data_IF_503505917870
#
_entry.id   IF_503505917870
#
_cell.length_a   1.000
_cell.length_b   1.000
_cell.length_c   1.000
_cell.angle_alpha   90.00
_cell.angle_beta   90.00
_cell.angle_gamma   90.00
#
_symmetry.space_group_name_H-M   'P 1'
#
loop_
_entity.id
_entity.type
_entity.pdbx_description
1 polymer ?
#
# COMPACT_ATOMS: atom_id res chain seq x y z
N UNK A 1 14.40 -13.82 -17.32
CA UNK A 1 14.97 -14.46 -16.13
C UNK A 1 14.89 -14.35 -14.99
N UNK A 2 14.55 -15.82 -14.63
CA UNK A 2 13.63 -16.29 -13.27
C UNK A 2 14.47 -16.08 -12.77
N UNK A 3 14.71 -15.70 -11.29
CA UNK A 3 16.14 -15.82 -10.67
C UNK A 3 15.41 -16.47 -9.38
N UNK A 4 16.13 -17.68 -8.97
CA UNK A 4 15.49 -18.58 -7.62
C UNK A 4 15.36 -17.63 -6.55
N UNK A 5 14.13 -16.99 -6.48
CA UNK A 5 14.37 -15.85 -5.22
C UNK A 5 14.87 -17.03 -3.25
N UNK A 6 14.74 -18.38 -3.84
CA UNK A 6 15.26 -19.37 -2.08
C UNK A 6 16.37 -19.25 -2.45
N UNK A 7 17.32 -18.57 -2.82
CA UNK A 7 19.07 -18.11 -3.15
C UNK A 7 19.36 -16.97 -2.83
N UNK A 8 18.48 -16.06 -2.34
CA UNK A 8 18.45 -14.18 -2.08
C UNK A 8 18.20 -14.11 -0.82
N UNK A 9 17.53 -15.12 -0.15
CA UNK A 9 17.04 -14.76 1.61
C UNK A 9 18.49 -14.84 2.54
N UNK A 10 18.21 -13.17 2.96
CA UNK A 10 19.22 -13.15 3.91
C UNK A 10 19.36 -14.28 4.91
N UNK A 11 20.25 -14.88 5.36
CA UNK A 11 20.60 -15.70 6.91
C UNK A 11 19.81 -15.16 7.90
N UNK A 12 19.68 -13.93 8.02
CA UNK A 12 19.69 -13.20 9.39
C UNK A 12 18.00 -13.08 9.81
N UNK A 13 16.71 -13.43 8.78
CA UNK A 13 15.51 -12.69 8.80
C UNK A 13 14.78 -14.22 8.96
N UNK A 14 14.87 -14.85 10.50
CA UNK A 14 14.10 -15.79 11.15
C UNK A 14 12.62 -15.88 10.71
N UNK A 15 11.88 -14.82 10.23
CA UNK A 15 10.44 -14.51 10.32
C UNK A 15 10.43 -14.92 8.75
N UNK A 16 8.78 -15.44 8.82
CA UNK A 16 8.66 -15.63 7.45
C UNK A 16 7.94 -14.51 7.08
N UNK A 17 7.47 -13.72 5.58
CA UNK A 17 6.46 -12.67 5.81
C UNK A 17 5.41 -12.68 6.22
N UNK A 18 4.47 -14.22 6.20
CA UNK A 18 3.21 -14.26 7.30
C UNK A 18 3.43 -14.11 8.52
N UNK A 19 4.41 -14.33 9.01
CA UNK A 19 4.03 -13.87 10.45
C UNK A 19 4.43 -12.27 10.78
N UNK A 20 4.73 -11.90 9.92
CA UNK A 20 4.96 -9.92 9.54
C UNK A 20 3.40 -9.57 9.96
N UNK A 21 2.25 -10.25 9.12
CA UNK A 21 0.90 -9.50 8.76
C UNK A 21 -0.09 -9.91 10.07
N UNK A 22 -0.43 -8.73 9.70
CA UNK A 22 -2.07 -9.44 11.04
C UNK A 22 -2.90 -9.79 10.17
N UNK A 23 -3.00 -11.37 11.04
CA UNK A 23 -4.63 -12.28 10.48
C UNK A 23 -5.35 -11.82 10.02
N UNK A 24 -6.10 -10.82 9.81
CA UNK A 24 -7.42 -9.66 9.76
C UNK A 24 -6.46 -9.40 8.33
N UNK A 25 -5.66 -8.54 7.87
CA UNK A 25 -4.83 -8.53 6.68
C UNK A 25 -4.90 -9.25 5.64
N UNK A 26 -4.29 -10.70 6.32
CA UNK A 26 -4.12 -11.91 5.22
C UNK A 26 -5.53 -12.50 4.74
N UNK A 27 -6.71 -12.14 5.82
CA UNK A 27 -7.92 -12.50 5.46
C UNK A 27 -8.90 -11.39 4.42
N UNK A 28 -8.48 -10.26 4.68
CA UNK A 28 -8.80 -9.31 3.57
C UNK A 28 -8.41 -9.49 2.18
N UNK A 29 -6.98 -9.62 1.60
CA UNK A 29 -6.34 -9.77 0.13
C UNK A 29 -7.04 -11.15 -0.25
N UNK A 30 -7.72 -10.90 -1.15
CA UNK A 30 -8.08 -12.24 -2.02
C UNK A 30 -7.13 -13.16 -2.50
N UNK A 31 -5.56 -12.34 -2.83
CA UNK A 31 -4.44 -12.98 -3.37
C UNK A 31 -2.92 -12.89 -3.08
N UNK A 32 -2.07 -13.23 -2.40
CA UNK A 32 -0.96 -12.36 -2.37
C UNK A 32 -0.31 -11.79 -3.34
N UNK A 33 0.65 -11.28 -3.62
CA UNK A 33 1.58 -10.61 -4.64
C UNK A 33 2.34 -11.74 -5.48
N UNK A 34 2.62 -11.24 -6.83
CA UNK A 34 3.10 -12.33 -7.74
C UNK A 34 3.96 -12.48 -7.09
N UNK A 35 5.29 -13.18 -7.08
CA UNK A 35 6.67 -13.99 -6.61
C UNK A 35 7.28 -12.82 -7.76
N UNK A 36 6.86 -13.13 -9.58
CA UNK A 36 7.54 -12.18 -10.25
C UNK A 36 7.53 -11.10 -9.92
N UNK A 37 6.89 -10.30 -9.18
CA UNK A 37 6.54 -8.97 -8.87
C UNK A 37 7.81 -8.56 -8.21
N UNK A 38 8.20 -9.77 -6.85
CA UNK A 38 9.66 -9.63 -6.11
C UNK A 38 10.72 -9.81 -6.84
N UNK A 39 11.09 -10.68 -7.95
CA UNK A 39 11.88 -10.30 -8.81
C UNK A 39 12.17 -8.96 -9.22
N UNK A 40 11.28 -8.70 -9.92
CA UNK A 40 11.35 -7.21 -10.31
C UNK A 40 11.45 -5.96 -9.20
N UNK A 41 11.28 -5.98 -8.14
CA UNK A 41 11.06 -5.45 -7.03
C UNK A 41 12.81 -4.98 -6.59
N UNK A 42 13.43 -6.45 -6.66
CA UNK A 42 14.63 -7.02 -6.32
C UNK A 42 15.94 -6.30 -7.03
N UNK A 43 15.45 -6.62 -8.62
CA UNK A 43 15.93 -5.87 -9.69
C UNK A 43 16.21 -4.55 -9.87
N UNK A 44 15.45 -3.45 -9.63
CA UNK A 44 15.20 -2.50 -9.58
C UNK A 44 14.98 -1.76 -8.47
N UNK A 45 15.87 -1.49 -7.43
CA UNK A 45 16.06 -0.98 -5.57
C UNK A 45 15.60 0.23 -6.15
N UNK A 46 16.09 1.08 -7.17
CA UNK A 46 16.24 2.81 -7.34
C UNK A 46 14.65 3.06 -7.46
N UNK A 47 14.04 2.35 -8.66
CA UNK A 47 12.63 2.18 -8.75
C UNK A 47 11.36 2.24 -7.55
N UNK A 48 12.00 1.58 -6.99
CA UNK A 48 11.57 1.29 -5.61
C UNK A 48 10.66 1.90 -5.03
N UNK A 49 12.10 2.54 -4.32
CA UNK A 49 12.07 4.05 -3.59
C UNK A 49 12.13 5.33 -3.69
N UNK A 50 11.67 5.55 -5.28
CA UNK A 50 11.69 6.35 -5.43
C UNK A 50 9.56 6.55 -5.82
N UNK A 51 9.60 5.33 -6.50
CA UNK A 51 7.40 5.02 -6.54
C UNK A 51 7.26 4.75 -4.51
N UNK A 52 7.58 4.46 -4.25
CA UNK A 52 7.41 4.26 -2.65
C UNK A 52 7.33 5.97 -2.18
N UNK A 53 8.26 6.56 -2.53
CA UNK A 53 8.15 7.86 -1.66
C UNK A 53 7.19 8.52 -2.42
N UNK A 54 6.99 8.50 -3.50
CA UNK A 54 5.92 9.06 -4.56
C UNK A 54 4.09 8.54 -3.71
N UNK A 55 4.04 7.19 -3.48
CA UNK A 55 3.12 6.49 -3.06
C UNK A 55 2.82 7.17 -1.09
N UNK A 56 3.80 7.43 -0.96
CA UNK A 56 3.30 8.08 0.55
C UNK A 56 2.88 9.23 0.74
N UNK A 57 3.71 10.71 -0.60
CA UNK A 57 3.26 11.31 -0.86
C UNK A 57 1.42 11.31 -0.80
N UNK A 58 1.27 11.01 -1.99
CA UNK A 58 -0.03 10.71 -2.67
C UNK A 58 -1.06 10.10 -1.26
N UNK A 59 -0.77 9.04 -0.44
CA UNK A 59 -1.70 8.93 0.29
C UNK A 59 -1.69 10.16 1.87
N UNK A 60 -1.01 10.41 2.06
CA UNK A 60 -1.06 12.32 2.99
C UNK A 60 -1.51 13.28 2.18
N UNK A 61 -1.37 13.16 0.52
CA UNK A 61 -2.50 14.20 0.04
C UNK A 61 -4.00 13.28 -0.01
N UNK A 62 -3.84 12.51 0.11
CA UNK A 62 -5.66 11.74 0.04
C UNK A 62 -6.50 12.13 1.50
N UNK A 63 -5.69 11.90 2.27
CA UNK A 63 -5.85 12.25 4.07
C UNK A 63 -6.36 13.46 3.79
N UNK A 64 -5.40 14.38 3.41
CA UNK A 64 -5.86 15.78 3.58
C UNK A 64 -6.91 16.16 2.67
N UNK A 65 -7.27 15.46 1.33
CA UNK A 65 -8.52 15.83 0.87
C UNK A 65 -9.87 15.41 1.65
N UNK A 66 -9.67 14.36 2.25
CA UNK A 66 -10.32 13.89 3.10
C UNK A 66 -11.01 14.84 3.96
N UNK A 67 -9.87 14.99 5.32
CA UNK A 67 -10.22 16.43 5.60
C UNK A 67 -10.77 17.39 5.53
N UNK A 68 -10.52 18.22 4.28
CA UNK A 68 -11.39 19.72 3.38
C UNK A 68 -12.66 18.72 3.12
N UNK A 69 -12.85 17.90 2.85
CA UNK A 69 -14.16 17.92 2.48
C UNK A 69 -15.51 17.15 3.51
N UNK A 70 -15.03 16.44 4.80
CA UNK A 70 -15.56 16.32 5.80
C UNK A 70 -15.28 16.37 7.10
N UNK A 71 -15.53 17.91 6.91
CA UNK A 71 -15.62 18.73 7.99
C UNK A 71 -16.23 18.48 9.43
N UNK A 72 -17.02 17.98 9.25
CA UNK A 72 -18.67 17.75 10.27
C UNK A 72 -17.99 15.98 10.68
N UNK A 73 -17.69 15.56 10.28
CA UNK A 73 -16.57 13.89 10.78
C UNK A 73 -15.98 13.60 11.70
N UNK A 74 -15.72 14.10 12.93
CA UNK A 74 -14.74 14.18 14.28
C UNK A 74 -13.82 13.19 14.05
N UNK A 75 -13.95 12.02 13.67
CA UNK A 75 -13.67 10.76 14.26
C UNK A 75 -12.53 10.46 13.05
N UNK A 76 -13.37 10.69 11.53
CA UNK A 76 -12.66 10.84 10.21
C UNK A 76 -11.33 11.94 10.45
N UNK A 77 -11.67 13.20 10.74
CA UNK A 77 -10.58 14.40 10.96
C UNK A 77 -9.74 13.55 11.67
N UNK A 78 -9.69 13.07 13.09
CA UNK A 78 -8.79 12.75 13.89
C UNK A 78 -7.54 11.44 13.31
N UNK A 79 -8.65 10.25 12.64
CA UNK A 79 -7.80 9.52 12.09
C UNK A 79 -6.76 10.41 10.74
N UNK A 80 -7.77 10.94 10.05
CA UNK A 80 -6.91 11.30 8.80
C UNK A 80 -5.99 12.42 8.85
N UNK A 81 -6.07 13.35 9.98
CA UNK A 81 -5.01 13.57 10.39
C UNK A 81 -3.95 13.20 11.32
N UNK A 82 -4.08 12.26 11.73
CA UNK A 82 -2.80 11.17 12.27
C UNK A 82 -2.00 10.57 11.05
N UNK A 83 -2.98 9.56 9.69
CA UNK A 83 -2.51 9.39 8.87
C UNK A 83 -1.75 10.46 7.99
N UNK A 84 -2.23 11.57 8.13
CA UNK A 84 -1.42 12.21 6.81
C UNK A 84 0.09 12.92 7.40
N UNK A 85 0.25 12.86 8.63
CA UNK A 85 1.77 13.08 9.05
C UNK A 85 2.07 11.99 9.20
N UNK A 86 1.68 10.47 9.21
CA UNK A 86 2.70 9.94 9.40
C UNK A 86 3.08 9.37 8.09
N UNK A 87 2.32 9.51 6.96
CA UNK A 87 2.63 9.51 5.59
C UNK A 87 3.63 9.86 5.03
N UNK A 88 3.67 11.56 6.02
CA UNK A 88 4.62 13.01 5.39
C UNK A 88 5.88 12.28 6.10
N UNK A 89 5.86 11.96 7.34
CA UNK A 89 7.35 11.42 7.68
C UNK A 89 8.31 10.17 7.55
N UNK A 90 6.95 9.22 6.44
CA UNK A 90 7.67 7.89 5.67
C UNK A 90 8.24 8.29 4.55
N UNK A 91 7.38 9.52 3.83
CA UNK A 91 8.17 9.89 2.83
C UNK A 91 9.48 10.66 3.16
N UNK A 92 9.76 11.03 4.23
CA UNK A 92 10.61 12.06 4.50
C UNK A 92 12.05 11.15 4.58
N UNK A 93 11.46 10.27 5.38
CA UNK A 93 12.37 8.51 5.62
C UNK A 93 13.00 7.77 4.69
N UNK A 94 11.83 7.99 3.21
CA UNK A 94 12.37 7.03 2.62
C UNK A 94 13.20 8.32 1.45
N UNK A 95 13.01 9.41 1.51
CA UNK A 95 13.40 10.32 0.69
C UNK A 95 15.51 10.07 1.39
N UNK A 96 15.68 10.17 2.79
CA UNK A 96 16.52 10.15 3.54
C UNK A 96 17.33 9.01 3.33
N UNK A 97 16.53 7.84 3.08
CA UNK A 97 16.93 6.41 2.25
C UNK A 97 17.57 6.83 0.82
N UNK A 98 16.85 7.56 -0.17
CA UNK A 98 17.42 7.70 -1.13
C UNK A 98 18.73 8.21 -1.40
N UNK A 99 18.81 9.48 -0.30
CA UNK A 99 20.06 10.13 -0.44
C UNK A 99 21.10 9.51 0.11
N UNK A 100 21.04 8.92 1.28
CA UNK A 100 22.17 7.82 1.76
C UNK A 100 22.53 7.02 0.49
N UNK A 101 21.72 6.57 -0.36
CA UNK A 101 22.00 5.29 -0.67
C UNK A 101 22.59 6.04 -2.10
N UNK A 102 22.83 7.11 -2.82
CA UNK A 102 22.96 7.84 -3.96
C UNK A 102 21.72 7.80 -5.07
N UNK A 103 20.58 7.93 -4.82
CA UNK A 103 19.49 7.33 -5.32
C UNK A 103 18.81 9.17 -5.82
N UNK A 104 18.92 9.63 -6.89
CA UNK A 104 18.39 10.26 -7.00
C UNK A 104 16.38 10.55 -7.22
N UNK A 105 15.96 11.24 -6.39
CA UNK A 105 14.58 11.60 -6.50
C UNK A 105 13.84 12.39 -8.23
N UNK A 106 13.51 11.67 -8.29
CA UNK A 106 13.04 11.78 -9.95
C UNK A 106 11.43 11.44 -10.24
N UNK A 107 10.61 12.10 -11.33
CA UNK A 107 9.24 11.88 -11.53
C UNK A 107 8.90 10.68 -11.77
N UNK A 108 8.25 9.29 -11.75
CA UNK A 108 7.74 8.53 -12.12
C UNK A 108 6.44 8.82 -12.75
N UNK A 109 5.93 7.67 -13.86
CA UNK A 109 4.47 8.06 -13.96
C UNK A 109 3.84 6.86 -13.06
N UNK A 110 2.55 7.03 -12.82
CA UNK A 110 1.62 6.72 -11.82
C UNK A 110 1.38 4.89 -12.69
N UNK A 111 1.32 3.95 -11.30
CA UNK A 111 0.81 3.10 -12.13
C UNK A 111 -0.81 2.83 -12.46
N UNK A 112 -1.20 2.29 -13.06
CA UNK A 112 -3.04 2.28 -13.27
C UNK A 112 -3.68 1.24 -11.95
N UNK A 113 -3.26 1.24 -10.61
CA UNK A 113 -3.43 0.71 -9.32
C UNK A 113 -4.92 1.68 -8.82
N UNK A 114 -4.19 2.37 -8.54
CA UNK A 114 -5.14 3.30 -7.58
C UNK A 114 -6.27 3.58 -9.31
N UNK A 115 -5.93 4.48 -9.79
CA UNK A 115 -6.97 4.65 -11.30
C UNK A 115 -8.17 3.68 -11.38
N UNK A 116 -7.74 2.46 -11.76
CA UNK A 116 -8.43 0.92 -12.08
C UNK A 116 -9.37 1.10 -10.66
N UNK A 117 -9.02 1.22 -9.60
CA UNK A 117 -9.85 1.21 -8.27
C UNK A 117 -10.91 2.55 -8.70
N UNK A 118 -10.58 3.35 -8.80
CA UNK A 118 -11.43 4.70 -8.56
C UNK A 118 -12.35 4.91 -9.79
N UNK A 119 -12.35 4.05 -10.80
CA UNK A 119 -13.07 4.03 -11.68
C UNK A 119 -14.24 3.49 -11.34
N UNK A 120 -14.60 2.79 -10.68
CA UNK A 120 -15.67 2.01 -9.66
C UNK A 120 -16.19 2.83 -8.55
N UNK A 121 -16.10 4.51 -8.86
CA UNK A 121 -16.38 4.94 -7.30
C UNK A 121 -18.03 5.12 -7.81
N UNK A 122 -18.88 5.31 -6.50
CA UNK A 122 -20.21 5.58 -6.97
C UNK A 122 -20.52 7.36 -6.54
N UNK A 123 -20.75 7.93 -7.24
CA UNK A 123 -21.29 9.27 -7.42
C UNK A 123 -21.49 9.82 -6.13
N UNK A 124 -22.34 9.38 -6.00
CA UNK A 124 -23.01 10.27 -4.64
C UNK A 124 -22.73 9.91 -2.91
N UNK A 125 -22.72 10.85 -1.90
CA UNK A 125 -22.35 10.46 -0.49
C UNK A 125 -23.83 9.98 -0.09
N UNK A 126 -23.87 8.70 0.86
CA UNK A 126 -21.92 8.81 1.66
C UNK A 126 -21.60 7.40 0.78
N UNK A 127 -22.18 6.61 -0.29
CA UNK A 127 -21.65 5.66 -0.77
C UNK A 127 -20.54 6.13 -1.75
N UNK A 128 -19.93 7.16 -2.13
CA UNK A 128 -18.74 7.46 -2.99
C UNK A 128 -17.78 7.25 -1.43
N UNK A 129 -18.05 7.87 -0.48
CA UNK A 129 -16.87 8.13 0.61
C UNK A 129 -16.63 6.59 1.21
N UNK A 130 -17.69 5.91 1.25
CA UNK A 130 -17.23 4.58 2.13
C UNK A 130 -16.47 3.70 0.79
N UNK A 131 -16.90 4.18 -0.61
CA UNK A 131 -16.00 3.56 -1.51
C UNK A 131 -14.53 3.88 -1.47
N UNK A 132 -14.30 5.26 -1.54
CA UNK A 132 -13.01 6.05 -0.81
C UNK A 132 -11.76 5.53 0.03
N UNK A 133 -12.83 5.44 1.01
CA UNK A 133 -12.15 4.71 2.65
C UNK A 133 -12.16 3.07 2.32
N UNK A 134 -12.37 1.96 1.42
CA UNK A 134 -12.38 0.87 0.73
C UNK A 134 -11.23 0.90 0.32
N UNK A 135 -11.08 1.75 -1.03
CA UNK A 135 -9.96 1.96 -1.31
C UNK A 135 -8.36 2.37 -1.10
N UNK A 136 -8.75 3.59 0.01
CA UNK A 136 -7.83 3.28 1.47
C UNK A 136 -7.22 2.77 1.66
N UNK A 137 -8.28 1.53 2.51
CA UNK A 137 -7.97 -0.09 2.75
C UNK A 137 -7.01 -0.97 2.10
N UNK A 138 -7.41 -1.07 1.59
CA UNK A 138 -6.52 -2.28 0.07
C UNK A 138 -5.82 -1.56 -0.47
N UNK A 139 -4.94 -0.31 -0.45
CA UNK A 139 -4.26 0.54 -0.81
C UNK A 139 -3.15 0.42 0.48
N UNK A 140 -3.29 0.67 1.92
CA UNK A 140 -2.56 0.17 2.98
C UNK A 140 -2.49 -1.57 2.88
N UNK A 141 -3.73 -2.56 2.75
CA UNK A 141 -3.65 -3.68 2.72
C UNK A 141 -2.26 -4.17 1.84
N UNK A 142 -2.44 -4.00 0.61
CA UNK A 142 -1.43 -4.28 -0.23
C UNK A 142 0.42 -3.36 0.04
N UNK A 143 0.44 -1.87 0.47
CA UNK A 143 1.41 -1.97 0.71
C UNK A 143 2.30 -2.64 2.18
N UNK A 144 1.46 -2.87 3.55
CA UNK A 144 1.93 -4.17 3.95
C UNK A 144 2.35 -5.20 3.91
N UNK A 145 1.22 -5.77 2.88
CA UNK A 145 1.74 -7.17 2.17
C UNK A 145 3.40 -7.64 1.52
N UNK A 146 3.10 -6.45 0.51
CA UNK A 146 5.04 -6.20 -0.47
C UNK A 146 5.77 -6.00 0.82
N UNK A 147 5.77 -4.78 1.71
CA UNK A 147 6.60 -4.22 2.78
C UNK A 147 6.94 -5.76 3.24
N UNK A 148 6.23 -6.94 3.47
CA UNK A 148 6.40 -7.90 4.84
C UNK A 148 7.11 -8.95 3.77
N UNK A 149 7.01 -8.89 2.12
CA UNK A 149 7.10 -9.92 1.52
C UNK A 149 8.61 -9.17 1.36
N UNK A 150 8.80 -8.30 1.28
CA UNK A 150 10.03 -7.71 1.02
C UNK A 150 11.59 -7.82 1.41
N UNK A 151 10.92 -7.71 2.79
CA UNK A 151 12.11 -7.72 4.25
C UNK A 151 12.79 -9.47 4.51
N UNK A 152 12.49 -10.18 3.84
CA UNK A 152 13.45 -11.46 4.02
C UNK A 152 14.95 -11.27 2.79
N UNK A 153 14.72 -10.32 1.73
CA UNK A 153 15.68 -10.02 0.62
C UNK A 153 16.44 -8.61 0.65
N UNK A 154 15.95 -7.82 1.76
CA UNK A 154 16.55 -6.74 1.98
C UNK A 154 17.92 -6.40 2.61
N UNK A 155 18.66 -5.89 2.63
CA UNK A 155 19.84 -5.30 3.29
C UNK A 155 19.06 -4.86 4.79
N UNK A 156 19.81 -5.01 6.10
CA UNK A 156 19.26 -4.71 7.36
C UNK A 156 18.69 -3.12 7.73
N UNK A 157 19.24 -2.09 6.74
CA UNK A 157 18.50 -0.74 7.12
C UNK A 157 17.61 -0.81 6.47
N UNK A 158 17.27 -1.02 5.57
CA UNK A 158 15.65 -1.06 4.54
C UNK A 158 14.73 -1.91 5.18
N UNK A 159 15.08 -3.41 5.61
CA UNK A 159 14.44 -4.55 6.46
C UNK A 159 13.90 -3.53 7.78
N UNK A 160 15.26 -3.29 8.35
CA UNK A 160 14.54 -2.66 9.53
C UNK A 160 13.58 -1.25 9.57
N UNK A 161 13.23 -0.63 8.19
CA UNK A 161 12.39 0.75 7.70
C UNK A 161 11.00 -0.18 7.69
N UNK A 162 11.39 -0.90 6.64
CA UNK A 162 10.04 -1.95 6.02
C UNK A 162 9.00 -2.37 7.09
N UNK A 163 9.84 -3.01 8.50
CA UNK A 163 9.49 -3.66 9.49
C UNK A 163 8.43 -2.60 10.17
N UNK A 164 9.13 -1.11 10.15
CA UNK A 164 8.36 -0.17 10.87
C UNK A 164 6.89 0.22 10.54
N UNK A 165 6.98 0.18 8.60
CA UNK A 165 5.95 0.29 7.83
C UNK A 165 5.02 -0.95 7.88
N UNK A 166 5.13 -2.23 8.06
CA UNK A 166 4.35 -2.95 8.20
C UNK A 166 3.69 -2.65 9.57
N UNK A 167 3.59 -2.19 10.70
CA UNK A 167 2.65 -2.12 11.52
C UNK A 167 1.94 -0.48 11.79
N UNK A 168 2.61 0.70 10.78
CA UNK A 168 1.88 1.36 10.61
C UNK A 168 0.84 1.17 9.49
N UNK A 169 1.15 0.78 8.42
CA UNK A 169 0.47 0.87 7.56
C UNK A 169 -0.68 -0.74 7.25
N UNK A 170 -0.60 -1.57 8.74
CA UNK A 170 -1.77 -2.47 9.31
C UNK A 170 -2.63 -1.91 9.94
N UNK A 171 -1.97 -0.50 10.79
CA UNK A 171 -3.22 0.28 11.27
C UNK A 171 -3.72 0.86 10.74
N UNK A 172 -3.41 1.74 9.38
CA UNK A 172 -3.86 2.72 8.86
C UNK A 172 -4.87 1.94 7.86
N UNK A 173 -4.97 0.46 7.48
CA UNK A 173 -5.87 -0.47 6.78
C UNK A 173 -6.90 -0.84 8.21
N UNK A 174 -6.75 -0.69 9.09
CA UNK A 174 -7.85 -0.73 10.29
C UNK A 174 -8.69 0.51 10.44
N UNK A 175 -7.85 1.44 10.46
CA UNK A 175 -8.43 3.02 10.50
C UNK A 175 -9.58 3.33 9.21
N UNK A 176 -9.11 2.95 8.21
CA UNK A 176 -9.80 3.15 7.03
C UNK A 176 -11.26 2.20 6.95
N UNK A 177 -10.87 1.24 7.08
CA UNK A 177 -11.95 -0.18 7.16
C UNK A 177 -13.21 0.42 8.63
N UNK A 178 -12.77 0.76 9.44
CA UNK A 178 -13.66 1.48 10.82
C UNK A 178 -14.36 2.39 10.27
N UNK A 179 -13.40 3.45 9.58
CA UNK A 179 -14.29 4.99 8.83
C UNK A 179 -15.28 4.62 8.10
N UNK A 180 -14.86 3.49 7.07
CA UNK A 180 -15.62 3.09 6.18
C UNK A 180 -17.13 2.44 6.35
N UNK A 181 -17.29 1.72 7.26
CA UNK A 181 -18.49 0.71 8.56
C UNK A 181 -19.16 1.89 8.88
N UNK A 182 -18.60 2.86 9.58
CA UNK A 182 -19.14 4.13 10.08
C UNK A 182 -20.15 4.64 9.27
N UNK A 183 -20.12 5.00 8.20
CA UNK A 183 -20.60 5.80 6.78
C UNK A 183 -22.30 5.44 6.78
N UNK A 184 -22.35 4.02 7.23
CA UNK A 184 -23.84 3.76 6.89
C UNK A 184 -24.09 2.86 8.40
N UNK A 185 -25.52 2.26 8.62
CA UNK A 185 -25.48 1.32 9.50
C UNK A 185 -26.09 -0.11 8.64
N UNK A 186 -26.07 -0.02 7.15
CA UNK A 186 -26.03 -1.29 6.75
C UNK A 186 -24.61 -2.02 6.53
N UNK A 187 -24.21 -3.41 6.28
CA UNK A 187 -23.35 -4.17 5.65
C UNK A 187 -22.41 -3.47 5.00
N UNK A 188 -21.37 -3.62 4.67
CA UNK A 188 -21.02 -3.11 3.49
C UNK A 188 -19.83 -4.44 2.74
N UNK A 189 -19.77 -5.28 3.16
CA UNK A 189 -19.42 -6.57 3.22
C UNK A 189 -19.23 -6.98 1.74
N UNK A 190 -20.37 -6.81 0.97
CA UNK A 190 -20.20 -7.36 -0.59
C UNK A 190 -19.83 -6.05 -1.52
N UNK A 191 -19.33 -4.37 -1.10
CA UNK A 191 -18.95 -3.49 -1.52
C UNK A 191 -17.38 -4.02 -1.71
N UNK A 192 -16.57 -4.23 -0.01
CA UNK A 192 -15.73 -4.75 0.20
C UNK A 192 -14.68 -6.05 -0.88
N UNK A 193 -15.97 -6.68 -1.03
CA UNK A 193 -15.84 -8.24 -1.86
C UNK A 193 -15.64 -7.81 -3.43
N UNK A 194 -16.38 -6.38 -3.61
CA UNK A 194 -16.13 -6.20 -5.14
C UNK A 194 -15.13 -5.67 -5.73
N UNK A 195 -14.31 -4.95 -4.59
CA UNK A 195 -13.49 -3.90 -4.70
C UNK A 195 -11.91 -5.18 -4.71
N UNK A 196 -12.19 -6.41 -3.83
CA UNK A 196 -10.65 -6.84 -3.32
C UNK A 196 -10.62 -7.44 -4.50
N UNK A 197 -11.79 -7.99 -5.23
CA UNK A 197 -12.14 -9.12 -6.28
C UNK A 197 -11.24 -8.08 -7.75
N UNK A 198 -11.57 -6.75 -7.71
CA UNK A 198 -11.02 -5.46 -8.86
C UNK A 198 -9.15 -5.64 -8.43
N UNK A 199 -9.12 -5.46 -7.19
CA UNK A 199 -7.61 -5.08 -6.75
C UNK A 199 -6.74 -6.30 -7.14
N UNK A 200 -7.10 -7.95 -6.57
CA UNK A 200 -6.88 -8.90 -7.48
C UNK A 200 -6.52 -8.86 -8.67
N UNK A 201 -7.40 -8.47 -9.51
CA UNK A 201 -7.33 -8.14 -11.04
C UNK A 201 -5.82 -7.20 -11.27
N UNK A 202 -5.72 -6.57 -10.98
CA UNK A 202 -4.87 -5.27 -11.22
C UNK A 202 -3.05 -5.86 -10.88
N UNK A 203 -3.24 -6.37 -9.76
CA UNK A 203 -1.98 -6.91 -9.60
C UNK A 203 -1.41 -8.19 -9.91
N UNK A 204 -2.65 -9.11 -10.52
CA UNK A 204 -2.01 -10.14 -10.90
C UNK A 204 -2.25 -9.59 -12.38
N UNK A 205 -2.68 -8.97 -13.16
CA UNK A 205 -2.35 -8.65 -14.46
C UNK A 205 -1.50 -7.82 -14.94
N UNK A 206 -0.74 -8.50 -16.23
CA UNK A 206 0.31 -7.44 -16.65
C UNK A 206 0.39 -6.43 -16.54
N UNK A 207 1.23 -5.06 -16.48
CA UNK A 207 1.54 -4.08 -16.37
C UNK A 207 2.70 -3.39 -17.51
N UNK A 208 2.62 -2.57 -18.22
CA UNK A 208 3.66 -1.35 -18.60
C UNK A 208 4.97 -1.24 -17.85
N UNK A 209 4.95 -1.44 -17.20
CA UNK A 209 6.40 -0.89 -15.90
C UNK A 209 5.95 -0.71 -14.54
N UNK A 210 7.17 -1.43 -14.20
CA UNK A 210 7.32 -1.93 -12.82
C UNK A 210 6.84 -0.75 -11.68
N UNK A 211 5.68 -0.74 -10.88
CA UNK A 211 6.22 -0.07 -9.80
C UNK A 211 5.85 -0.72 -8.44
N UNK A 212 5.56 0.35 -6.93
CA UNK A 212 5.22 0.23 -5.98
C UNK A 212 3.82 -1.20 -5.97
N UNK A 213 2.73 -0.42 -6.71
CA UNK A 213 1.63 -0.88 -6.80
C UNK A 213 1.50 -1.48 -8.10
N UNK A 214 2.29 -1.75 -9.13
CA UNK A 214 1.87 -2.12 -10.23
C UNK A 214 1.73 -3.88 -10.36
N UNK A 215 0.88 -4.82 -11.40
CA UNK A 215 0.94 -6.10 -11.42
C UNK A 215 2.20 -6.05 -11.92
N UNK A 216 2.72 -7.11 -12.47
CA UNK A 216 3.88 -7.63 -13.08
C UNK A 216 4.33 -6.80 -14.04
N UNK A 217 5.27 -6.48 -14.16
CA UNK A 217 5.67 -5.70 -16.01
C UNK A 217 5.67 -7.52 -16.81
N UNK A 218 5.29 -6.97 -17.97
CA UNK A 218 5.69 -7.51 -19.24
C UNK A 218 6.35 -7.85 -20.23
#
# INVERSE_FOLDING_TARGET
MSIELAELKSQDHALGAEDLLPESLSAFLACPTPDAWLGWALANPETLLIDHAQCEKKAASTAMHLLYRHVDQPLLLAKMSQLAREELLHFEQVVGLMERRGVTYTHLSASRYAEGLRQHLRPNEPERLIDILIIGALIEARSCERFARLIPYLDEELARFYRTLVKSEGRHFEDYLLLARQQTAEPIDDRIAFFVAREAKLITSPDTAFRFHSGVPA
#
